data_IF_773852073162
#
_entry.id   IF_773852073162
#
_cell.length_a   1.000
_cell.length_b   1.000
_cell.length_c   1.000
_cell.angle_alpha   90.00
_cell.angle_beta   90.00
_cell.angle_gamma   90.00
#
_symmetry.space_group_name_H-M   'P 1'
#
loop_
_entity.id
_entity.type
_entity.pdbx_description
1 polymer ?
#
# COMPACT_ATOMS: atom_id res chain seq x y z
N UNK A 1 38.53 5.43 -47.08
CA UNK A 1 37.34 6.53 -46.90
C UNK A 1 36.55 5.50 -46.75
N UNK A 2 36.00 6.50 -45.23
CA UNK A 2 35.06 5.52 -44.11
C UNK A 2 34.23 5.34 -44.57
N UNK A 3 33.47 4.24 -43.99
CA UNK A 3 32.00 4.60 -43.88
C UNK A 3 31.37 2.53 -42.92
N UNK A 4 31.71 3.17 -41.16
CA UNK A 4 31.13 2.59 -40.30
C UNK A 4 29.56 2.79 -40.35
N UNK A 5 28.61 2.07 -41.01
CA UNK A 5 27.21 1.76 -40.62
C UNK A 5 27.00 1.19 -39.29
N UNK A 6 26.92 1.82 -38.32
CA UNK A 6 26.61 1.08 -37.17
C UNK A 6 25.06 1.24 -37.22
N UNK A 7 24.29 0.15 -37.34
CA UNK A 7 22.69 -0.10 -37.24
C UNK A 7 22.81 -0.33 -35.66
N UNK A 8 22.69 1.09 -35.16
CA UNK A 8 22.03 1.64 -33.94
C UNK A 8 20.57 0.94 -33.75
N UNK A 9 20.67 -0.47 -32.85
CA UNK A 9 19.71 -0.94 -32.54
C UNK A 9 18.62 0.06 -31.62
N UNK A 10 17.99 0.55 -32.34
CA UNK A 10 16.99 1.23 -31.40
C UNK A 10 15.94 0.43 -30.35
N UNK A 11 15.32 0.09 -29.08
CA UNK A 11 14.30 0.24 -28.50
C UNK A 11 14.20 -1.13 -28.06
N UNK A 12 15.08 -1.81 -27.19
CA UNK A 12 15.33 -2.68 -25.88
C UNK A 12 14.94 -1.38 -24.97
N UNK A 13 14.12 -1.20 -24.26
CA UNK A 13 13.20 -0.39 -23.68
C UNK A 13 12.73 -2.10 -22.77
N UNK A 14 13.93 -2.94 -22.24
CA UNK A 14 13.38 -3.87 -21.09
C UNK A 14 12.86 -3.09 -19.98
N UNK A 15 11.69 -3.26 -19.89
CA UNK A 15 11.65 -2.66 -18.50
C UNK A 15 11.92 -3.51 -17.34
N UNK A 16 13.24 -2.89 -16.95
CA UNK A 16 13.79 -3.97 -15.94
C UNK A 16 12.69 -4.21 -14.77
N UNK A 17 12.41 -5.31 -14.43
CA UNK A 17 11.47 -5.18 -13.38
C UNK A 17 11.92 -4.85 -12.10
N UNK A 18 13.25 -4.32 -11.74
CA UNK A 18 13.95 -3.32 -10.92
C UNK A 18 13.63 -2.00 -10.88
N UNK A 19 13.18 -1.36 -12.34
CA UNK A 19 12.38 -0.28 -12.57
C UNK A 19 10.96 -0.08 -11.85
N UNK A 20 10.19 -1.07 -11.60
CA UNK A 20 8.95 -1.32 -12.11
C UNK A 20 8.55 -1.09 -10.17
N UNK A 21 8.96 -1.72 -9.51
CA UNK A 21 9.19 -2.06 -7.80
C UNK A 21 8.51 -0.65 -7.03
N UNK A 22 9.74 0.13 -7.37
CA UNK A 22 9.72 1.19 -6.75
C UNK A 22 8.37 2.38 -7.06
N UNK A 23 7.71 2.44 -8.49
CA UNK A 23 6.50 3.06 -8.71
C UNK A 23 5.59 2.52 -8.40
N UNK A 24 5.46 0.95 -8.37
CA UNK A 24 3.91 0.19 -7.92
C UNK A 24 3.63 0.07 -6.47
N UNK A 25 4.96 0.02 -5.53
CA UNK A 25 4.64 0.34 -4.31
C UNK A 25 3.90 1.55 -3.46
N UNK A 26 4.01 2.55 -4.18
CA UNK A 26 3.49 3.91 -3.72
C UNK A 26 2.07 4.59 -4.72
N UNK A 27 2.15 3.83 -5.83
CA UNK A 27 1.03 4.42 -6.64
C UNK A 27 -0.17 3.05 -6.66
N UNK A 28 0.11 2.26 -6.06
CA UNK A 28 -0.96 1.26 -5.14
C UNK A 28 -1.68 1.49 -4.38
N UNK A 29 -0.74 2.05 -3.41
CA UNK A 29 -1.43 2.81 -2.04
C UNK A 29 -2.56 3.46 -2.34
N UNK A 30 -1.60 4.99 -3.30
CA UNK A 30 -2.55 5.79 -3.57
C UNK A 30 -3.50 5.60 -4.38
N UNK A 31 -4.11 4.29 -5.52
CA UNK A 31 -4.58 4.17 -6.24
C UNK A 31 -6.18 3.51 -5.33
N UNK A 32 -5.22 2.99 -3.84
CA UNK A 32 -6.25 2.18 -2.86
C UNK A 32 -6.89 3.51 -2.10
N UNK A 33 -6.20 4.21 -1.44
CA UNK A 33 -6.70 5.20 -1.00
C UNK A 33 -8.08 6.13 -1.94
N UNK A 34 -8.03 6.59 -3.33
CA UNK A 34 -8.65 7.58 -3.85
C UNK A 34 -9.82 6.50 -5.16
N UNK A 35 -9.46 5.43 -5.19
CA UNK A 35 -10.16 4.67 -6.13
C UNK A 35 -11.08 3.78 -5.86
N UNK A 36 -10.73 2.34 -5.30
CA UNK A 36 -11.83 1.54 -5.43
C UNK A 36 -12.36 1.22 -4.10
N UNK A 37 -13.30 0.66 -4.00
CA UNK A 37 -13.80 0.32 -2.87
C UNK A 37 -13.22 -0.61 -1.62
N UNK A 38 -13.21 -0.39 -0.89
CA UNK A 38 -12.13 -1.46 0.39
C UNK A 38 -13.04 -2.11 1.16
N UNK A 39 -14.12 -2.03 1.21
CA UNK A 39 -15.05 -3.39 1.58
C UNK A 39 -16.85 -3.23 1.13
N UNK A 40 -17.10 -4.01 1.08
CA UNK A 40 -18.56 -4.28 0.58
C UNK A 40 -19.50 -4.19 1.95
N UNK A 41 -20.85 -3.64 2.17
CA UNK A 41 -21.30 -3.56 3.18
C UNK A 41 -22.55 -4.11 2.90
N UNK A 42 -22.92 -5.05 3.47
CA UNK A 42 -24.41 -5.83 2.81
C UNK A 42 -25.61 -5.61 3.36
N UNK A 43 -26.56 -5.30 2.82
CA UNK A 43 -27.60 -4.60 3.20
C UNK A 43 -28.19 -5.00 4.50
N UNK A 44 -28.22 -4.20 5.50
CA UNK A 44 -29.10 -4.45 6.99
C UNK A 44 -30.58 -3.81 7.19
N UNK A 45 -31.05 -4.96 6.73
CA UNK A 45 -32.51 -4.21 7.08
C UNK A 45 -33.06 -3.99 8.38
N UNK A 46 -32.63 -4.30 8.92
CA UNK A 46 -32.97 -4.06 11.06
C UNK A 46 -32.14 -2.50 10.83
N UNK A 47 -31.17 -1.86 10.20
CA UNK A 47 -30.63 -0.63 10.30
C UNK A 47 -31.19 0.13 9.49
N UNK A 48 -32.12 -0.31 8.35
CA UNK A 48 -32.62 0.04 7.03
C UNK A 48 -31.39 0.91 6.43
N UNK A 49 -30.26 -0.01 6.22
CA UNK A 49 -29.28 0.75 5.40
C UNK A 49 -28.79 -0.42 3.81
N UNK A 50 -29.22 0.16 2.93
CA UNK A 50 -28.49 -0.46 1.82
C UNK A 50 -27.47 -1.24 1.31
N UNK A 51 -27.20 -1.99 0.39
CA UNK A 51 -25.93 -2.26 0.29
C UNK A 51 -25.32 -1.68 -0.42
N UNK A 52 -23.87 -1.30 0.07
CA UNK A 52 -22.85 -0.68 -0.60
C UNK A 52 -21.60 -0.93 -0.55
N UNK A 53 -20.83 -0.59 -1.85
CA UNK A 53 -19.25 -0.61 -1.75
C UNK A 53 -18.89 0.77 -1.06
N UNK A 54 -18.33 0.21 0.24
CA UNK A 54 -17.52 1.16 0.81
C UNK A 54 -15.96 1.46 0.22
N UNK A 55 -15.40 3.12 -0.35
CA UNK A 55 -14.28 3.10 -0.13
C UNK A 55 -13.64 4.27 0.45
N UNK A 56 -12.18 4.39 0.83
CA UNK A 56 -11.52 5.07 1.82
C UNK A 56 -12.36 6.12 2.06
N UNK A 57 -12.63 7.02 1.39
CA UNK A 57 -13.48 8.13 1.78
C UNK A 57 -15.12 8.03 2.86
N UNK A 58 -15.45 6.80 2.31
CA UNK A 58 -16.74 6.63 2.82
C UNK A 58 -16.73 5.73 3.88
N UNK A 59 -15.98 5.14 4.11
CA UNK A 59 -15.46 4.50 5.41
C UNK A 59 -14.59 5.48 6.52
N UNK A 60 -13.79 6.04 5.89
CA UNK A 60 -13.93 7.71 7.07
C UNK A 60 -14.81 7.96 7.08
N UNK A 61 -16.09 8.63 6.67
CA UNK A 61 -17.14 9.05 6.61
C UNK A 61 -18.27 8.47 8.00
N UNK A 62 -18.00 7.31 7.78
CA UNK A 62 -18.92 6.05 8.53
C UNK A 62 -18.29 6.29 9.94
N UNK A 63 -17.05 6.13 9.92
CA UNK A 63 -16.36 6.32 11.61
C UNK A 63 -16.41 7.40 11.97
N UNK A 64 -16.11 8.61 11.07
CA UNK A 64 -16.41 10.20 11.97
C UNK A 64 -18.05 10.59 12.03
N UNK A 65 -18.99 9.28 11.42
CA UNK A 65 -20.58 9.55 12.11
C UNK A 65 -21.02 8.90 13.18
N UNK A 66 -20.09 7.88 13.35
CA UNK A 66 -20.14 6.73 14.44
C UNK A 66 -19.00 6.48 15.53
N UNK A 67 -18.55 7.68 15.72
CA UNK A 67 -17.38 7.41 16.84
C UNK A 67 -17.11 6.76 17.94
N UNK A 68 -18.12 6.26 18.72
CA UNK A 68 -18.64 5.46 19.67
C UNK A 68 -18.11 3.89 19.20
N UNK A 69 -18.52 4.06 18.03
CA UNK A 69 -17.93 2.39 17.41
C UNK A 69 -16.93 1.96 16.91
N UNK A 70 -16.13 3.22 17.10
CA UNK A 70 -14.56 3.06 16.27
C UNK A 70 -13.59 2.97 17.49
N UNK A 71 -12.44 2.49 17.36
CA UNK A 71 -11.09 2.80 18.17
C UNK A 71 -10.33 3.73 17.60
N UNK A 72 -9.60 4.55 19.02
CA UNK A 72 -8.53 5.91 18.41
C UNK A 72 -8.25 5.38 17.24
N UNK A 73 -7.24 4.32 17.19
CA UNK A 73 -6.77 3.95 15.86
C UNK A 73 -7.08 4.02 14.64
N UNK A 74 -8.66 3.02 14.68
CA UNK A 74 -9.45 3.24 13.17
C UNK A 74 -9.41 4.84 12.68
N UNK A 75 -9.65 5.71 13.96
CA UNK A 75 -10.27 6.86 13.52
C UNK A 75 -9.16 7.93 12.91
N UNK A 76 -8.06 7.55 13.88
CA UNK A 76 -6.61 7.70 13.56
C UNK A 76 -6.10 7.30 12.23
N UNK A 77 -6.53 6.51 11.85
CA UNK A 77 -6.32 5.77 10.31
C UNK A 77 -6.90 5.99 9.82
N UNK A 78 -8.23 6.63 9.80
CA UNK A 78 -8.99 6.58 8.40
C UNK A 78 -8.86 8.15 8.17
N UNK A 79 -8.29 9.07 9.04
CA UNK A 79 -8.27 10.36 9.11
C UNK A 79 -7.34 10.71 8.50
N UNK A 80 -6.17 10.71 8.76
CA UNK A 80 -4.64 10.89 8.24
C UNK A 80 -3.43 10.15 8.15
N UNK A 81 -3.72 9.11 9.60
CA UNK A 81 -2.63 8.21 9.24
C UNK A 81 -2.29 7.46 8.15
N UNK A 82 -3.41 6.75 7.00
CA UNK A 82 -3.29 6.12 5.64
C UNK A 82 -2.43 6.66 4.50
N UNK A 83 -3.16 7.99 4.77
CA UNK A 83 -2.19 9.26 3.63
C UNK A 83 -0.42 9.37 4.32
N UNK A 84 -0.76 9.21 5.89
CA UNK A 84 1.04 9.84 5.63
C UNK A 84 1.62 8.45 5.50
N UNK A 85 1.34 7.37 5.68
CA UNK A 85 1.58 5.91 5.01
C UNK A 85 2.09 6.21 3.64
N UNK A 86 1.25 6.21 3.02
CA UNK A 86 1.05 6.67 1.25
C UNK A 86 2.28 7.68 0.81
N UNK A 87 2.07 8.65 1.69
CA UNK A 87 2.92 10.02 1.40
C UNK A 87 4.74 9.23 2.25
N UNK A 88 4.88 8.71 2.93
CA UNK A 88 6.62 8.23 4.05
C UNK A 88 6.49 6.71 2.53
N UNK A 89 5.65 5.51 2.47
CA UNK A 89 6.02 5.14 1.31
C UNK A 89 6.47 5.76 -0.03
N UNK A 90 6.15 6.73 -0.21
CA UNK A 90 6.55 7.41 -1.43
C UNK A 90 7.66 8.24 -1.14
N UNK A 91 8.49 8.47 -0.32
CA UNK A 91 9.52 9.31 0.09
C UNK A 91 10.60 8.88 0.31
N UNK A 92 10.36 7.07 0.86
CA UNK A 92 11.56 6.31 1.15
C UNK A 92 11.99 5.44 -0.09
N UNK A 93 10.83 5.19 -1.37
CA UNK A 93 11.44 5.12 -2.55
C UNK A 93 11.63 5.95 -3.29
N UNK A 94 11.36 7.13 -3.29
CA UNK A 94 12.09 8.39 -3.43
C UNK A 94 13.48 8.60 -2.99
N UNK A 95 13.93 8.55 -2.03
CA UNK A 95 15.56 8.15 -1.47
C UNK A 95 15.80 7.31 -1.42
N UNK A 96 15.25 5.85 -1.79
CA UNK A 96 16.30 4.73 -2.25
C UNK A 96 16.79 5.09 -3.71
N UNK A 97 15.96 5.48 -3.95
CA UNK A 97 16.13 5.61 -5.35
C UNK A 97 17.38 6.76 -6.15
N UNK A 98 17.36 7.51 -5.41
CA UNK A 98 17.90 8.88 -5.59
C UNK A 98 19.45 8.74 -4.67
N UNK A 99 19.48 8.15 -3.62
CA UNK A 99 20.97 8.16 -2.86
C UNK A 99 21.41 6.49 -2.91
N UNK A 100 20.63 5.44 -3.29
CA UNK A 100 21.19 3.99 -2.98
C UNK A 100 21.42 4.04 -1.67
N UNK A 101 20.62 4.85 -0.63
CA UNK A 101 21.85 4.32 0.71
C UNK A 101 20.40 2.68 1.12
N UNK A 102 21.42 1.97 1.98
CA UNK A 102 21.11 0.64 2.47
C UNK A 102 20.24 1.77 3.70
N UNK A 103 20.02 2.37 4.52
CA UNK A 103 18.94 3.02 4.92
C UNK A 103 17.76 2.93 4.75
N UNK A 104 17.52 3.64 3.81
CA UNK A 104 16.25 3.91 3.25
C UNK A 104 15.37 2.17 2.81
N UNK A 105 16.16 1.08 2.46
CA UNK A 105 15.76 -0.33 2.19
C UNK A 105 15.50 -1.04 3.72
N UNK A 106 16.22 -0.56 4.86
CA UNK A 106 15.96 -1.13 6.31
C UNK A 106 14.88 0.00 6.63
N UNK A 107 14.71 1.41 6.39
CA UNK A 107 13.12 1.87 6.96
C UNK A 107 12.02 1.24 6.05
N UNK A 108 12.38 0.93 5.04
CA UNK A 108 11.15 0.73 3.92
C UNK A 108 10.54 -0.67 4.92
N UNK A 109 11.46 -1.60 4.62
CA UNK A 109 11.14 -2.90 5.07
C UNK A 109 10.48 -2.61 6.60
N UNK A 110 10.81 -2.06 7.92
CA UNK A 110 10.57 -2.00 9.22
C UNK A 110 9.51 -1.31 9.39
N UNK A 111 9.39 0.01 8.30
CA UNK A 111 8.42 0.62 8.25
C UNK A 111 6.90 0.01 7.39
N UNK A 112 7.49 -1.01 6.01
CA UNK A 112 6.37 -1.42 5.86
C UNK A 112 5.71 -2.32 6.57
N UNK A 113 6.11 -3.39 8.11
CA UNK A 113 5.83 -4.04 8.42
C UNK A 113 4.94 -3.10 9.51
N UNK A 114 5.20 -1.64 10.11
CA UNK A 114 4.70 -1.20 10.96
C UNK A 114 3.58 -0.83 10.45
N UNK A 115 3.22 -0.21 9.13
CA UNK A 115 2.34 -0.01 7.99
C UNK A 115 1.20 -1.07 8.32
N UNK A 116 1.85 -2.21 7.99
CA UNK A 116 1.01 -3.78 7.76
C UNK A 116 0.64 -4.26 8.73
N UNK A 117 1.15 -4.17 9.60
CA UNK A 117 0.14 -4.35 11.26
C UNK A 117 -0.61 -3.17 11.63
N UNK A 118 -0.29 -2.08 11.35
CA UNK A 118 -1.19 -0.67 12.03
C UNK A 118 -2.81 -0.67 10.93
N UNK A 119 -2.41 -1.09 9.84
CA UNK A 119 -3.60 -1.21 8.97
C UNK A 119 -4.39 -2.03 9.32
N UNK A 120 -4.04 -3.39 9.58
CA UNK A 120 -4.42 -4.38 9.93
C UNK A 120 -5.37 -4.49 11.64
N UNK A 121 -4.51 -3.44 12.14
CA UNK A 121 -5.36 -3.23 13.80
C UNK A 121 -6.29 -2.33 13.41
N UNK A 122 -6.00 -1.48 12.63
CA UNK A 122 -7.03 -0.23 12.33
C UNK A 122 -8.21 -0.66 11.48
N UNK A 123 -7.81 -1.28 10.97
CA UNK A 123 -9.76 -2.45 9.83
C UNK A 123 -10.12 -2.96 10.61
N UNK A 124 -9.61 -4.07 11.64
CA UNK A 124 -10.03 -4.98 12.49
C UNK A 124 -11.17 -3.97 13.48
N UNK A 125 -10.83 -2.59 14.36
CA UNK A 125 -11.18 -1.92 14.77
C UNK A 125 -11.74 -3.03 15.80
N UNK A 126 -13.26 -2.38 16.70
CA UNK A 126 -13.50 -2.85 17.49
C UNK A 126 -14.30 -4.78 16.96
N UNK A 127 -13.70 -4.99 16.00
CA UNK A 127 -14.68 -6.39 15.72
C UNK A 127 -13.44 -7.61 15.98
N UNK A 128 -13.98 -8.73 16.40
CA UNK A 128 -13.28 -9.80 16.36
C UNK A 128 -12.57 -10.21 15.38
N UNK A 129 -11.48 -11.16 15.56
CA UNK A 129 -10.69 -11.69 14.70
C UNK A 129 -11.64 -12.77 13.96
N UNK A 130 -12.66 -13.42 14.11
CA UNK A 130 -13.68 -14.47 13.58
C UNK A 130 -14.31 -13.82 12.59
N UNK A 131 -14.73 -12.45 13.16
CA UNK A 131 -15.79 -12.37 12.25
C UNK A 131 -14.88 -10.92 10.93
N UNK A 132 -13.86 -10.88 11.38
CA UNK A 132 -12.80 -10.25 10.35
C UNK A 132 -12.63 -11.89 8.88
N UNK A 133 -12.21 -12.56 9.82
CA UNK A 133 -12.00 -13.88 8.66
C UNK A 133 -13.24 -14.19 8.25
N UNK A 134 -14.67 -14.21 8.54
CA UNK A 134 -15.43 -14.80 7.77
C UNK A 134 -16.30 -13.51 6.73
N UNK A 135 -15.89 -12.01 7.19
CA UNK A 135 -16.16 -11.28 6.36
C UNK A 135 -15.29 -11.10 5.22
N UNK A 136 -13.89 -11.56 5.26
CA UNK A 136 -12.64 -11.56 4.52
C UNK A 136 -13.31 -11.49 2.70
N UNK A 137 -14.66 -11.70 2.62
CA UNK A 137 -15.12 -11.89 1.09
C UNK A 137 -15.91 -10.75 0.91
N UNK A 138 -16.07 -10.01 1.70
CA UNK A 138 -16.50 -9.01 1.29
C UNK A 138 -15.24 -7.69 1.22
N UNK A 139 -14.14 -8.20 1.78
CA UNK A 139 -13.04 -7.59 1.13
C UNK A 139 -12.93 -6.91 -0.40
N UNK A 140 -12.47 -5.82 -1.12
CA UNK A 140 -12.32 -5.06 -2.41
C UNK A 140 -11.10 -4.71 -2.64
N UNK A 141 -10.87 -4.19 -4.23
CA UNK A 141 -9.85 -4.07 -4.62
C UNK A 141 -8.97 -3.10 -3.55
N UNK A 142 -9.42 -2.30 -3.43
CA UNK A 142 -9.06 -0.56 -3.06
C UNK A 142 -8.02 -1.17 -1.71
N UNK A 143 -8.60 -2.49 -0.84
CA UNK A 143 -7.87 -2.71 0.40
C UNK A 143 -6.63 -3.40 -0.40
N UNK A 144 -7.08 -4.79 -1.06
CA UNK A 144 -6.11 -5.20 -1.85
C UNK A 144 -4.65 -4.38 -2.70
N UNK A 145 -4.90 -3.39 -3.39
CA UNK A 145 -4.28 -2.19 -4.04
C UNK A 145 -3.51 -1.82 -2.70
N UNK A 146 -4.04 -1.43 -1.50
CA UNK A 146 -2.71 -0.80 -0.73
C UNK A 146 -2.40 -1.56 0.24
N UNK A 147 -2.35 -2.68 0.64
CA UNK A 147 -1.53 -3.89 1.26
C UNK A 147 -0.87 -4.30 0.19
N UNK A 148 -1.28 -4.44 -1.38
CA UNK A 148 -0.34 -4.78 -2.08
C UNK A 148 1.14 -3.49 -2.43
N UNK A 149 0.45 -2.85 -2.28
CA UNK A 149 1.44 -1.78 -2.08
C UNK A 149 2.34 -1.46 -0.56
N UNK A 150 2.05 -1.95 0.23
CA UNK A 150 2.51 -2.10 1.64
C UNK A 150 3.92 -3.35 1.14
N UNK A 151 3.32 -4.44 0.82
CA UNK A 151 3.97 -5.46 0.35
C UNK A 151 4.80 -5.27 -0.55
N UNK A 152 4.75 -4.92 -1.49
CA UNK A 152 5.58 -4.33 -2.85
C UNK A 152 6.92 -3.33 -2.27
N UNK A 153 6.47 -2.59 -1.28
CA UNK A 153 7.49 -1.90 -0.24
C UNK A 153 8.70 -2.63 0.40
N UNK A 154 7.67 -3.39 1.40
CA UNK A 154 8.78 -4.88 2.18
C UNK A 154 9.42 -5.14 1.15
N UNK A 155 9.12 -5.84 0.23
CA UNK A 155 9.89 -6.50 -0.73
C UNK A 155 11.10 -6.06 -1.70
N UNK A 156 10.84 -4.43 -1.17
CA UNK A 156 11.92 -3.62 -2.12
C UNK A 156 13.35 -3.44 -0.91
N UNK A 157 12.77 -3.22 0.41
CA UNK A 157 13.65 -2.97 1.34
C UNK A 157 14.30 -4.41 1.77
N UNK A 158 14.00 -5.67 1.55
CA UNK A 158 14.61 -7.24 1.77
C UNK A 158 15.79 -7.15 0.13
N UNK A 159 15.11 -6.45 -0.73
CA UNK A 159 15.93 -6.71 -1.91
C UNK A 159 16.99 -5.40 -2.01
N UNK A 160 16.28 -4.47 -1.66
CA UNK A 160 18.18 -3.51 -1.39
C UNK A 160 18.89 -4.07 -0.10
N UNK A 161 18.59 -4.72 0.84
CA UNK A 161 19.32 -5.04 1.65
C UNK A 161 20.65 -6.23 1.09
N UNK A 162 19.65 -6.95 0.64
CA UNK A 162 20.69 -8.32 0.20
C UNK A 162 21.26 -7.78 -1.37
N UNK A 163 21.52 -7.01 -1.83
CA UNK A 163 21.82 -6.83 -2.78
C UNK A 163 23.64 -6.04 -2.47
N UNK A 164 23.45 -5.40 -1.33
CA UNK A 164 24.37 -5.04 -0.10
C UNK A 164 25.37 -6.46 -0.21
N UNK A 165 24.56 -7.24 0.19
CA UNK A 165 25.91 -8.00 1.10
C UNK A 165 26.45 -8.86 -0.01
N UNK A 166 26.22 -9.38 -1.68
CA UNK A 166 27.19 -9.55 -2.15
C UNK A 166 27.96 -8.80 -3.46
N UNK A 167 28.11 -7.72 -2.70
CA UNK A 167 29.47 -6.58 -3.05
C UNK A 167 30.51 -6.55 -1.98
N UNK A 168 30.61 -7.37 -1.00
CA UNK A 168 31.18 -7.13 0.25
C UNK A 168 32.20 -8.73 -0.03
N UNK A 169 31.81 -9.42 -1.08
CA UNK A 169 33.27 -10.63 -1.07
C UNK A 169 33.71 -11.11 -2.53
#
# INVERSE_FOLDING_TARGET
>A
MTSTTAFKTATESTTNPQTLWPILAPLSMWVGLLGPAWVYAPANIAAQTPAADLNFAALAALTSAYPESATSLQTSYLSWLAWAFAAIATALVVGLRVTGKKIFGALALVGGIVMYLTTLLAMKGTYSWSYVIDNFSNTRLGYVAYAGGIVAMIVLGVRSLRRSSSIGN
#
